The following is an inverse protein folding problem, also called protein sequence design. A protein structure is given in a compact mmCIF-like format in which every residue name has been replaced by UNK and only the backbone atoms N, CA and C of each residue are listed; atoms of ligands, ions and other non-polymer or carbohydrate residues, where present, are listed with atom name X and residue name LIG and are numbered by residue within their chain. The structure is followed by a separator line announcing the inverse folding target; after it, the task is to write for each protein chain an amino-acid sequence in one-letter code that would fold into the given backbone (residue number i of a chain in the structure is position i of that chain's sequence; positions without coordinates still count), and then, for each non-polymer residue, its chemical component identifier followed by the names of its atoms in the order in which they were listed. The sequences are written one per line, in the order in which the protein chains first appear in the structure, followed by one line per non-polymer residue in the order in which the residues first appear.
data_IF_431496466794
#
_entry.id   IF_431496466794
#
_cell.length_a   1.000
_cell.length_b   1.000
_cell.length_c   1.000
_cell.angle_alpha   90.00
_cell.angle_beta   90.00
_cell.angle_gamma   90.00
#
_symmetry.space_group_name_H-M   'P 1'
#
loop_
_entity.id
_entity.type
_entity.pdbx_description
1 polymer ?
#
# COMPACT_ATOMS: atom_id res chain seq x y z
N UNK A 1 42.65 -46.11 10.84
CA UNK A 1 40.88 -45.98 9.99
C UNK A 1 40.72 -45.36 11.14
N UNK A 2 40.26 -43.72 10.89
CA UNK A 2 39.88 -42.78 12.15
C UNK A 2 38.28 -42.71 12.05
N UNK A 3 37.58 -43.04 12.32
CA UNK A 3 35.88 -42.95 12.14
C UNK A 3 35.68 -41.24 12.71
N UNK A 4 35.12 -40.57 11.67
CA UNK A 4 35.23 -38.78 11.93
C UNK A 4 33.22 -39.49 12.00
N UNK A 5 32.82 -38.90 13.30
CA UNK A 5 31.53 -38.77 13.76
C UNK A 5 30.45 -37.49 13.50
N UNK A 6 29.86 -38.09 12.32
CA UNK A 6 29.13 -36.59 12.05
C UNK A 6 27.90 -36.04 12.79
N UNK A 7 28.09 -35.07 13.62
CA UNK A 7 26.68 -34.55 14.42
C UNK A 7 26.34 -33.73 13.25
N UNK A 8 24.73 -34.24 13.10
CA UNK A 8 23.73 -33.59 12.77
C UNK A 8 23.04 -32.53 13.59
N UNK A 9 23.70 -31.54 13.85
CA UNK A 9 22.27 -30.28 14.62
C UNK A 9 21.08 -30.35 14.14
N UNK A 10 20.29 -30.27 14.35
CA UNK A 10 18.73 -29.84 13.72
C UNK A 10 18.29 -28.57 14.62
N UNK A 11 18.58 -27.94 13.64
CA UNK A 11 17.78 -26.16 14.41
C UNK A 11 16.52 -26.45 14.18
N UNK A 12 15.74 -26.46 15.29
CA UNK A 12 13.81 -26.47 15.29
C UNK A 12 13.70 -25.12 15.33
N UNK A 13 13.36 -24.77 13.68
CA UNK A 13 12.60 -22.96 13.38
C UNK A 13 11.39 -22.61 14.27
N UNK A 14 11.05 -22.32 15.52
CA UNK A 14 9.96 -21.96 16.28
C UNK A 14 9.25 -20.83 15.26
N UNK A 15 8.54 -21.31 13.98
CA UNK A 15 7.42 -20.40 13.67
C UNK A 15 6.47 -19.78 14.84
N UNK A 16 6.45 -18.71 15.06
CA UNK A 16 5.30 -18.35 15.80
C UNK A 16 4.63 -17.64 15.32
N UNK A 17 3.04 -18.17 15.32
CA UNK A 17 2.16 -17.26 14.65
C UNK A 17 2.01 -16.55 15.99
N UNK A 18 1.36 -15.78 15.15
CA UNK A 18 0.78 -14.31 15.91
C UNK A 18 -0.39 -13.91 15.71
N UNK A 19 -1.41 -13.93 16.51
CA UNK A 19 -3.05 -13.99 16.19
C UNK A 19 -2.85 -12.22 15.83
N UNK A 20 -3.61 -12.33 14.91
CA UNK A 20 -4.58 -10.85 14.34
C UNK A 20 -6.06 -10.60 15.14
N UNK A 21 -5.99 -9.51 15.99
CA UNK A 21 -6.49 -8.85 16.89
C UNK A 21 -7.53 -8.07 16.24
N UNK A 22 -8.90 -7.59 16.05
CA UNK A 22 -9.76 -6.71 15.33
C UNK A 22 -9.51 -5.15 15.89
N UNK A 23 -9.89 -4.02 15.07
CA UNK A 23 -10.03 -3.05 15.23
C UNK A 23 -11.22 -2.23 16.54
N UNK A 24 -11.07 -1.34 17.19
CA UNK A 24 -11.41 -0.61 17.70
C UNK A 24 -11.25 0.28 18.81
N UNK A 25 -11.63 1.45 18.56
CA UNK A 25 -10.36 2.77 18.64
C UNK A 25 -9.99 2.41 20.11
N UNK A 26 -8.57 2.98 20.61
CA UNK A 26 -7.66 3.56 21.08
C UNK A 26 -6.28 3.10 20.88
N UNK A 27 -5.55 4.09 20.09
CA UNK A 27 -4.15 4.64 20.70
C UNK A 27 -3.07 3.64 20.28
N UNK A 28 -3.41 2.54 19.39
CA UNK A 28 -2.74 1.46 19.08
C UNK A 28 -1.20 0.72 19.45
N UNK A 29 -0.98 -0.39 18.99
CA UNK A 29 0.40 -0.61 19.64
C UNK A 29 1.74 -0.86 19.38
N UNK A 30 1.68 0.26 18.45
CA UNK A 30 2.85 1.06 18.23
C UNK A 30 3.32 1.92 19.21
N UNK A 31 2.83 2.31 19.80
CA UNK A 31 3.22 3.84 20.37
C UNK A 31 3.21 2.98 21.87
N UNK A 32 2.84 2.11 22.56
CA UNK A 32 3.27 1.32 23.75
C UNK A 32 4.56 -0.18 23.59
N UNK A 33 4.41 -0.11 21.81
CA UNK A 33 6.29 -0.80 21.55
C UNK A 33 7.13 -0.33 21.48
N UNK A 34 6.90 1.14 20.78
CA UNK A 34 8.06 2.12 20.82
C UNK A 34 8.53 2.71 22.26
N UNK A 35 7.25 3.18 23.12
CA UNK A 35 7.58 3.16 24.91
C UNK A 35 8.38 2.18 25.29
N UNK A 36 8.13 0.99 25.68
CA UNK A 36 9.07 0.18 25.57
C UNK A 36 10.24 -0.44 25.69
N UNK A 37 10.47 0.07 24.38
CA UNK A 37 12.14 0.22 23.72
C UNK A 37 12.43 1.10 23.75
N UNK A 38 12.31 2.52 24.17
CA UNK A 38 12.62 3.69 24.13
C UNK A 38 14.45 3.59 24.77
N UNK A 39 15.75 3.83 23.57
CA UNK A 39 16.60 3.98 23.10
C UNK A 39 17.29 2.66 22.83
N UNK A 40 16.46 1.78 22.16
CA UNK A 40 17.16 0.71 21.68
C UNK A 40 16.56 0.51 20.67
N UNK A 41 17.78 -0.21 19.96
CA UNK A 41 17.85 -0.15 18.30
C UNK A 41 16.39 -1.60 18.13
N UNK A 42 15.87 -1.51 17.05
CA UNK A 42 14.63 -2.22 17.03
C UNK A 42 14.58 -2.59 15.43
N UNK A 43 13.70 -3.42 14.72
CA UNK A 43 13.74 -3.91 13.56
C UNK A 43 11.65 -3.65 13.71
N UNK A 44 11.24 -3.09 12.34
CA UNK A 44 9.79 -3.21 12.31
C UNK A 44 9.48 -2.90 11.16
N UNK A 45 8.82 -4.07 11.03
CA UNK A 45 7.87 -4.06 9.73
C UNK A 45 6.83 -3.15 9.17
N UNK A 46 6.39 -2.80 8.10
CA UNK A 46 5.36 -2.14 7.74
C UNK A 46 5.36 -1.37 6.50
N UNK A 47 4.62 -0.09 5.90
CA UNK A 47 4.24 0.63 5.05
C UNK A 47 4.57 1.87 5.09
N UNK A 48 4.87 2.44 4.05
CA UNK A 48 4.82 4.30 4.23
C UNK A 48 3.27 4.46 4.28
N UNK A 49 2.67 5.62 4.59
CA UNK A 49 1.47 5.94 3.89
C UNK A 49 1.66 7.42 4.03
N UNK A 50 0.66 8.07 3.21
CA UNK A 50 0.63 9.60 3.10
C UNK A 50 -0.43 10.10 3.62
N UNK A 51 -1.31 9.15 4.44
CA UNK A 51 -2.46 9.76 5.39
C UNK A 51 -1.57 9.95 6.93
N UNK A 52 -2.50 10.95 6.89
CA UNK A 52 -1.67 11.81 8.16
C UNK A 52 -2.96 11.76 9.57
N UNK A 53 -2.43 10.80 10.00
CA UNK A 53 -3.25 10.37 11.25
C UNK A 53 -2.69 11.38 13.10
N UNK A 54 -1.80 10.92 12.85
CA UNK A 54 -0.59 11.13 14.23
C UNK A 54 -0.16 12.64 13.95
N UNK A 55 -0.50 13.50 14.70
CA UNK A 55 0.04 14.95 14.78
C UNK A 55 1.17 15.01 15.84
N UNK A 56 2.70 15.58 15.34
CA UNK A 56 3.82 15.53 15.70
C UNK A 56 4.18 16.71 16.74
N UNK A 57 4.87 16.24 17.53
CA UNK A 57 4.97 17.23 18.46
C UNK A 57 6.42 18.08 17.58
N UNK A 58 6.57 19.15 17.66
CA UNK A 58 7.98 19.70 16.39
C UNK A 58 9.05 19.22 16.69
N UNK A 59 9.43 19.09 15.04
CA UNK A 59 10.55 17.84 15.44
C UNK A 59 11.59 18.65 15.60
N UNK A 60 12.69 17.72 16.47
CA UNK A 60 13.90 18.54 16.71
C UNK A 60 14.60 19.14 15.33
N UNK A 61 15.47 19.45 15.05
CA UNK A 61 16.11 20.27 14.03
C UNK A 61 17.39 19.40 13.43
N UNK A 62 17.76 18.30 14.30
CA UNK A 62 18.41 17.45 13.65
C UNK A 62 17.47 16.81 12.96
N UNK A 63 16.49 15.98 12.68
CA UNK A 63 15.84 15.56 12.26
C UNK A 63 14.50 16.01 10.88
N UNK A 64 15.19 16.39 10.41
CA UNK A 64 14.37 17.04 9.09
C UNK A 64 13.34 16.37 7.48
N UNK A 65 13.90 15.53 8.31
CA UNK A 65 13.08 14.37 7.18
C UNK A 65 12.05 13.32 7.57
N UNK A 66 10.91 13.47 7.79
CA UNK A 66 9.79 12.62 7.90
C UNK A 66 8.89 12.05 7.28
N UNK A 67 8.44 10.77 7.70
CA UNK A 67 7.51 9.94 6.62
C UNK A 67 6.46 9.43 7.72
N UNK A 68 5.32 9.07 7.43
CA UNK A 68 4.17 8.59 8.21
C UNK A 68 4.21 7.21 7.66
N UNK A 69 4.36 6.25 8.88
CA UNK A 69 4.47 4.54 9.11
C UNK A 69 3.36 3.69 9.22
N UNK A 70 2.93 2.94 9.19
CA UNK A 70 1.59 1.96 9.49
C UNK A 70 2.51 0.83 9.86
N UNK A 71 2.74 0.20 10.97
CA UNK A 71 3.30 -0.60 10.96
C UNK A 71 2.67 -2.03 11.22
N UNK A 72 3.26 -3.02 10.87
CA UNK A 72 2.15 -4.14 10.92
C UNK A 72 1.47 -4.41 11.92
N UNK A 73 2.49 -4.40 13.29
CA UNK A 73 1.88 -4.43 14.77
C UNK A 73 0.30 -3.66 14.74
N UNK A 74 0.35 -2.50 13.95
CA UNK A 74 -0.64 -2.08 13.99
C UNK A 74 -0.38 -0.49 14.14
N UNK A 75 -1.08 0.21 13.86
CA UNK A 75 -1.62 2.08 14.25
C UNK A 75 -0.71 2.39 13.50
N UNK A 76 -0.15 4.17 13.47
CA UNK A 76 0.27 4.58 12.34
C UNK A 76 1.43 5.70 13.80
N UNK A 77 2.81 5.49 13.18
CA UNK A 77 3.86 6.45 13.92
C UNK A 77 4.62 7.53 12.81
N UNK A 78 5.30 8.47 13.38
CA UNK A 78 6.29 9.09 12.56
C UNK A 78 7.26 8.61 12.76
N UNK A 79 8.09 8.80 11.16
CA UNK A 79 9.39 8.19 11.14
C UNK A 79 10.72 9.37 11.08
N UNK A 80 11.56 9.44 11.70
CA UNK A 80 12.84 10.01 11.07
C UNK A 80 13.86 9.62 10.12
N UNK A 81 13.66 9.84 8.90
CA UNK A 81 14.84 9.27 7.87
C UNK A 81 16.01 10.23 8.25
N UNK A 82 17.01 9.34 8.04
CA UNK A 82 18.53 9.58 8.11
C UNK A 82 19.02 10.25 6.81
N UNK A 83 18.23 9.50 5.52
CA UNK A 83 18.30 9.88 4.16
C UNK A 83 16.98 10.05 3.15
N UNK A 84 17.14 9.78 2.10
CA UNK A 84 15.87 9.87 1.46
C UNK A 84 14.69 8.86 1.93
N UNK A 85 12.92 9.13 1.91
CA UNK A 85 12.72 7.90 1.70
C UNK A 85 12.76 7.14 1.29
N UNK A 86 12.93 5.90 1.43
CA UNK A 86 12.85 4.71 0.43
C UNK A 86 11.72 4.69 -0.43
N UNK A 87 11.87 4.39 -1.74
CA UNK A 87 11.22 4.45 -2.94
C UNK A 87 9.96 3.61 -3.06
N UNK A 88 10.06 2.18 -2.18
CA UNK A 88 8.94 1.82 -2.49
C UNK A 88 7.73 2.26 -1.49
N UNK A 89 6.72 1.82 -2.46
CA UNK A 89 5.52 1.53 -1.44
C UNK A 89 4.87 0.37 -0.72
N UNK A 90 5.78 -0.69 -1.43
CA UNK A 90 5.01 -1.87 -0.56
C UNK A 90 6.15 -1.90 0.88
N UNK A 91 5.78 -3.26 1.56
CA UNK A 91 6.51 -3.78 2.82
C UNK A 91 8.17 -3.18 2.76
N UNK A 92 7.92 -2.73 4.11
CA UNK A 92 9.41 -2.21 4.69
C UNK A 92 9.69 -2.97 5.53
N UNK A 93 10.96 -3.19 5.83
CA UNK A 93 11.77 -3.27 7.02
C UNK A 93 12.63 -2.19 7.54
N UNK A 94 12.14 -1.67 8.71
CA UNK A 94 12.39 -0.30 8.95
C UNK A 94 13.70 -0.69 10.15
N UNK A 95 15.41 -0.48 10.41
CA UNK A 95 15.86 -0.80 11.29
C UNK A 95 16.37 0.59 11.85
N UNK A 96 16.68 1.29 12.48
CA UNK A 96 16.91 2.22 13.85
C UNK A 96 16.78 2.05 15.02
N UNK A 97 16.92 3.22 16.17
CA UNK A 97 16.53 3.82 17.32
C UNK A 97 15.36 4.43 17.44
N UNK A 98 14.55 3.71 18.58
CA UNK A 98 13.65 4.42 19.04
C UNK A 98 14.13 5.47 20.27
N UNK A 99 13.65 6.59 19.73
CA UNK A 99 14.22 7.99 20.55
C UNK A 99 12.98 8.70 21.10
N UNK A 100 13.32 9.15 22.28
CA UNK A 100 12.54 9.32 22.92
C UNK A 100 12.30 11.45 22.72
N UNK A 101 11.48 11.72 22.29
CA UNK A 101 11.06 13.40 22.24
C UNK A 101 10.43 14.04 23.39
N UNK A 102 10.50 15.22 23.65
CA UNK A 102 10.18 16.26 24.54
C UNK A 102 10.19 17.51 24.23
N UNK A 103 8.31 17.94 24.00
CA UNK A 103 8.03 19.05 23.69
C UNK A 103 6.88 20.10 23.82
N UNK A 104 6.68 21.07 23.72
CA UNK A 104 5.27 21.62 24.15
C UNK A 104 4.16 20.83 23.82
N UNK A 105 3.22 20.70 24.11
CA UNK A 105 1.80 19.75 23.29
C UNK A 105 1.19 20.96 22.47
N UNK A 106 0.47 20.57 21.60
CA UNK A 106 -0.16 21.18 20.24
C UNK A 106 -1.09 22.26 20.58
N UNK A 107 -2.15 21.52 21.72
CA UNK A 107 -3.16 22.54 22.20
C UNK A 107 -2.40 23.01 23.64
N UNK A 108 -1.29 24.22 23.50
CA UNK A 108 -1.02 25.17 24.55
C UNK A 108 -1.91 25.60 25.44
N UNK A 109 -2.79 25.10 26.43
CA UNK A 109 -3.89 25.55 27.29
C UNK A 109 -5.13 25.32 27.12
N UNK A 110 -5.04 24.26 26.48
CA UNK A 110 -6.89 22.98 26.54
C UNK A 110 -6.67 21.98 27.32
N UNK A 111 -7.36 22.11 28.55
CA UNK A 111 -7.41 21.00 29.19
C UNK A 111 -7.95 19.94 28.14
N UNK A 112 -7.15 18.48 28.42
CA UNK A 112 -6.49 17.83 29.86
C UNK A 112 -4.96 17.86 28.69
N UNK A 113 -4.44 18.78 28.20
CA UNK A 113 -3.09 19.55 27.64
C UNK A 113 -2.43 19.55 28.54
N UNK A 114 -1.24 18.54 28.53
CA UNK A 114 0.01 18.50 29.34
C UNK A 114 1.08 19.71 28.86
N UNK A 115 0.87 20.92 28.78
CA UNK A 115 1.28 22.27 28.91
C UNK A 115 3.20 22.30 29.25
N UNK A 116 3.54 20.62 29.57
CA UNK A 116 5.08 21.22 30.04
C UNK A 116 6.19 20.29 29.57
N UNK A 117 7.38 20.36 30.14
CA UNK A 117 8.16 19.40 29.28
C UNK A 117 8.14 17.80 29.51
N UNK A 118 6.92 17.48 30.06
CA UNK A 118 6.96 16.24 30.35
C UNK A 118 5.99 15.67 29.56
N UNK A 119 5.32 15.83 28.68
CA UNK A 119 5.12 15.54 27.35
C UNK A 119 6.22 14.66 26.34
N UNK A 120 6.05 13.60 25.97
CA UNK A 120 6.73 12.54 25.99
C UNK A 120 6.88 11.48 24.76
N UNK A 121 6.90 11.76 23.94
CA UNK A 121 6.67 10.60 22.69
C UNK A 121 7.98 10.05 22.61
N UNK A 122 7.70 8.65 21.78
CA UNK A 122 8.77 7.61 21.35
C UNK A 122 8.31 7.48 19.67
N UNK A 123 9.35 8.09 19.21
CA UNK A 123 9.09 7.79 17.86
C UNK A 123 10.89 6.93 17.09
N UNK A 124 10.37 6.35 15.67
CA UNK A 124 12.04 5.66 15.68
C UNK A 124 12.88 6.60 14.70
N UNK A 125 13.82 6.71 15.04
CA UNK A 125 15.09 7.15 14.08
C UNK A 125 15.64 5.96 13.21
N UNK A 126 15.33 5.82 11.96
CA UNK A 126 15.89 5.38 11.04
C UNK A 126 16.85 5.00 10.69
N UNK A 127 17.84 4.08 10.89
CA UNK A 127 19.26 4.51 10.14
C UNK A 127 19.17 3.56 8.74
N UNK A 128 18.51 2.12 8.49
CA UNK A 128 18.40 1.46 7.47
C UNK A 128 16.86 1.20 6.91
N UNK A 129 16.85 1.18 5.40
CA UNK A 129 15.51 0.36 5.15
C UNK A 129 15.91 -0.59 4.43
N UNK A 130 14.77 -1.71 4.13
CA UNK A 130 15.24 -2.53 3.22
C UNK A 130 13.26 -2.23 2.69
N UNK A 131 13.15 -2.51 1.62
CA UNK A 131 12.14 -2.93 0.62
C UNK A 131 12.04 -4.27 0.58
N UNK A 132 11.05 -5.01 0.98
CA UNK A 132 10.96 -6.09 0.92
C UNK A 132 10.45 -6.39 0.02
N UNK A 133 10.09 -7.37 -1.00
CA UNK A 133 9.80 -8.35 -2.10
C UNK A 133 8.11 -7.96 -1.21
N UNK A 134 7.37 -7.28 -2.59
CA UNK A 134 5.93 -7.99 -1.61
C UNK A 134 5.27 -9.44 -1.63
N UNK A 135 5.64 -10.05 -0.98
CA UNK A 135 5.37 -10.97 -0.08
C UNK A 135 3.93 -11.27 -0.27
N UNK A 136 3.71 -12.83 -0.88
CA UNK A 136 2.46 -12.80 -1.58
C UNK A 136 1.29 -12.36 -2.10
N UNK A 137 2.00 -11.72 -3.10
CA UNK A 137 1.61 -11.30 -4.20
C UNK A 137 1.14 -12.21 -5.06
N UNK A 138 2.04 -13.40 -5.97
CA UNK A 138 1.95 -14.49 -6.42
C UNK A 138 0.49 -14.91 -5.83
N UNK A 139 0.81 -15.17 -4.69
CA UNK A 139 -0.10 -15.96 -3.73
C UNK A 139 -1.76 -15.49 -3.68
N UNK A 140 -1.77 -13.56 -3.59
CA UNK A 140 -2.86 -12.98 -4.41
C UNK A 140 -3.45 -13.03 -5.54
N UNK A 141 -2.73 -13.25 -6.56
CA UNK A 141 -2.86 -13.46 -8.27
C UNK A 141 -3.31 -14.87 -8.35
N UNK A 142 -2.83 -15.76 -7.56
CA UNK A 142 -3.72 -16.62 -7.72
C UNK A 142 -5.01 -17.21 -7.15
N UNK A 143 -5.17 -16.09 -6.21
CA UNK A 143 -6.35 -16.32 -5.27
C UNK A 143 -7.30 -15.31 -6.23
N UNK A 144 -7.31 -14.46 -7.28
CA UNK A 144 -8.10 -14.01 -8.22
C UNK A 144 -8.69 -15.31 -9.05
N UNK A 145 -8.16 -16.37 -9.06
CA UNK A 145 -8.92 -17.33 -10.26
C UNK A 145 -8.92 -18.72 -9.65
N UNK A 146 -9.04 -18.40 -8.41
CA UNK A 146 -9.39 -19.67 -7.35
C UNK A 146 -10.83 -19.71 -7.35
N UNK A 147 -11.30 -20.53 -7.74
CA UNK A 147 -12.93 -21.05 -7.35
C UNK A 147 -13.37 -21.17 -6.22
N UNK A 148 -12.72 -21.61 -5.50
CA UNK A 148 -13.10 -21.97 -3.97
C UNK A 148 -13.25 -20.70 -3.32
N UNK A 149 -12.22 -19.75 -3.82
CA UNK A 149 -12.14 -18.41 -3.06
C UNK A 149 -13.21 -17.44 -2.97
N UNK A 150 -13.65 -16.83 -1.86
CA UNK A 150 -14.96 -16.13 -1.87
C UNK A 150 -14.62 -14.91 -2.71
N UNK A 151 -15.55 -14.45 -2.75
CA UNK A 151 -15.25 -12.53 -3.73
C UNK A 151 -14.75 -12.06 -2.22
N UNK A 152 -14.68 -11.79 -0.98
CA UNK A 152 -14.46 -11.35 -0.04
C UNK A 152 -12.58 -11.02 -0.38
N UNK A 153 -12.46 -12.49 -0.23
CA UNK A 153 -10.62 -12.62 -0.11
C UNK A 153 -10.32 -12.35 -1.93
N UNK A 154 -11.02 -12.88 -2.84
CA UNK A 154 -11.01 -12.37 -4.10
C UNK A 154 -10.42 -10.66 -4.22
N UNK A 155 -11.56 -10.22 -3.68
CA UNK A 155 -11.64 -8.61 -3.48
C UNK A 155 -10.46 -8.18 -2.26
N UNK A 156 -9.96 -8.47 -1.58
CA UNK A 156 -8.88 -8.05 -0.68
C UNK A 156 -7.99 -8.53 -1.27
N UNK A 157 -7.46 -9.54 -2.35
CA UNK A 157 -6.45 -9.86 -2.92
C UNK A 157 -5.70 -9.08 -4.20
N UNK A 158 -7.17 -8.71 -4.60
CA UNK A 158 -6.95 -7.48 -5.67
C UNK A 158 -6.38 -5.94 -5.20
N UNK A 159 -7.04 -5.81 -4.13
CA UNK A 159 -6.65 -4.83 -3.37
C UNK A 159 -5.17 -4.38 -2.99
N UNK A 160 -4.56 -6.11 -2.21
CA UNK A 160 -3.33 -6.17 -2.02
C UNK A 160 -2.37 -5.98 -3.13
N UNK A 161 -2.71 -6.23 -4.10
CA UNK A 161 -2.05 -6.13 -5.40
C UNK A 161 -1.89 -4.82 -6.12
N UNK A 162 -3.04 -4.12 -6.45
CA UNK A 162 -2.68 -2.77 -6.27
C UNK A 162 -2.13 -2.14 -5.25
N UNK A 163 -2.15 -2.09 -4.18
CA UNK A 163 -1.23 -1.52 -3.09
C UNK A 163 0.16 -2.53 -3.13
N UNK A 164 0.67 -3.60 -3.48
CA UNK A 164 1.75 -3.75 -4.50
C UNK A 164 2.66 -2.56 -5.15
N UNK A 165 1.81 -1.63 -5.78
CA UNK A 165 2.10 -0.42 -6.78
C UNK A 165 3.13 -0.99 -7.30
N UNK A 166 4.22 -0.51 -7.95
CA UNK A 166 5.48 -0.64 -8.47
C UNK A 166 5.96 -2.25 -8.69
N UNK A 167 5.70 -3.41 -7.57
CA UNK A 167 6.18 -4.42 -6.88
C UNK A 167 5.15 -5.54 -7.93
N UNK A 168 3.97 -4.77 -8.12
CA UNK A 168 2.96 -6.15 -8.51
C UNK A 168 3.19 -5.81 -10.18
N UNK A 169 3.87 -4.84 -10.46
CA UNK A 169 3.71 -4.83 -12.22
C UNK A 169 3.82 -6.13 -12.97
N UNK A 170 5.25 -6.74 -12.42
CA UNK A 170 6.10 -7.74 -13.41
C UNK A 170 4.60 -9.16 -13.14
N UNK A 171 4.63 -8.99 -11.84
CA UNK A 171 3.66 -10.43 -11.58
C UNK A 171 2.14 -9.87 -12.43
N UNK A 172 1.43 -8.87 -12.65
CA UNK A 172 0.50 -8.82 -13.38
C UNK A 172 0.53 -8.88 -14.92
N UNK A 173 1.35 -8.29 -15.52
CA UNK A 173 2.37 -8.41 -17.39
C UNK A 173 2.30 -10.17 -17.16
N UNK A 174 3.05 -10.97 -16.23
CA UNK A 174 2.88 -12.06 -16.44
C UNK A 174 1.78 -12.85 -16.55
N UNK A 175 0.40 -12.07 -16.17
CA UNK A 175 -0.91 -12.98 -16.26
C UNK A 175 -1.79 -12.43 -17.10
N UNK A 176 -1.64 -11.17 -17.77
CA UNK A 176 -1.83 -10.82 -18.91
C UNK A 176 -2.87 -11.76 -20.10
N UNK A 177 -2.56 -13.07 -19.92
CA UNK A 177 -3.04 -14.19 -20.74
C UNK A 177 -3.97 -15.43 -19.72
N UNK A 178 -4.10 -14.63 -18.65
CA UNK A 178 -4.96 -15.92 -17.59
C UNK A 178 -5.89 -15.59 -17.60
N UNK A 179 -6.70 -17.21 -18.32
CA UNK A 179 -8.19 -17.15 -18.76
C UNK A 179 -9.14 -17.65 -17.64
N UNK A 180 -8.30 -17.67 -16.19
CA UNK A 180 -9.35 -18.28 -15.00
C UNK A 180 -10.24 -16.88 -14.68
N UNK A 181 -11.49 -17.51 -14.36
CA UNK A 181 -12.47 -16.45 -14.01
C UNK A 181 -12.32 -15.81 -12.39
N UNK A 182 -12.53 -14.45 -12.67
CA UNK A 182 -12.57 -13.74 -11.80
C UNK A 182 -13.99 -12.93 -11.10
N UNK A 183 -14.59 -13.36 -10.10
CA UNK A 183 -16.13 -13.21 -9.56
C UNK A 183 -15.71 -11.94 -9.17
N UNK A 184 -16.55 -10.79 -9.97
CA UNK A 184 -16.51 -9.48 -9.83
C UNK A 184 -18.37 -9.56 -9.54
N UNK A 185 -18.50 -8.42 -7.68
CA UNK A 185 -19.22 -7.82 -7.28
C UNK A 185 -19.74 -7.01 -8.15
N UNK A 186 -20.91 -6.31 -8.94
CA UNK A 186 -21.78 -5.88 -9.25
C UNK A 186 -22.58 -5.19 -8.95
N UNK A 187 -22.44 -4.08 -8.16
CA UNK A 187 -23.45 -2.90 -7.44
C UNK A 187 -24.70 -2.88 -8.45
N UNK A 188 -25.93 -2.88 -8.24
CA UNK A 188 -26.98 -2.61 -9.41
C UNK A 188 -27.09 -1.38 -8.18
N UNK A 189 -27.87 -0.76 -9.50
CA UNK A 189 -28.63 0.77 -9.01
C UNK A 189 -29.90 0.53 -8.33
N UNK A 190 -30.60 0.91 -7.39
CA UNK A 190 -31.76 0.65 -7.26
C UNK A 190 -32.89 1.05 -8.31
N UNK A 191 -33.71 0.25 -8.16
CA UNK A 191 -35.08 0.08 -8.93
C UNK A 191 -35.18 1.74 -9.55
N UNK A 192 -36.03 2.38 -10.57
CA UNK A 192 -36.24 3.86 -10.41
C UNK A 192 -36.99 4.34 -9.02
N UNK A 193 -38.20 3.20 -9.29
CA UNK A 193 -39.44 3.40 -8.57
C UNK A 193 -39.44 2.54 -6.78
N UNK A 194 -37.61 2.24 -6.31
CA UNK A 194 -37.77 1.77 -5.36
C UNK A 194 -38.04 2.69 -4.07
N UNK A 195 -39.04 2.27 -3.11
CA UNK A 195 -38.99 2.56 -1.77
C UNK A 195 -37.85 3.51 -1.29
N UNK A 196 -37.91 4.38 -0.66
CA UNK A 196 -36.69 5.42 -0.45
C UNK A 196 -36.11 4.51 1.04
N UNK A 197 -36.72 3.02 1.10
CA UNK A 197 -36.15 2.68 2.72
C UNK A 197 -35.68 0.98 2.18
N UNK A 198 -35.97 0.70 0.68
CA UNK A 198 -35.19 -0.47 -0.20
C UNK A 198 -34.08 -1.04 0.45
N UNK A 199 -33.43 -1.79 0.77
CA UNK A 199 -32.79 -2.72 0.60
C UNK A 199 -32.16 -3.12 -0.61
N UNK A 200 -30.78 -2.24 -0.87
CA UNK A 200 -29.95 -2.36 -1.70
C UNK A 200 -30.25 -4.18 -2.23
N UNK A 201 -30.58 -4.03 -3.56
CA UNK A 201 -30.17 -5.47 -4.02
C UNK A 201 -29.14 -5.95 -3.99
N UNK A 202 -29.25 -7.58 -3.67
CA UNK A 202 -27.98 -8.42 -3.79
C UNK A 202 -26.80 -7.95 -5.14
N UNK A 203 -25.90 -7.82 -5.17
CA UNK A 203 -24.80 -7.48 -5.48
C UNK A 203 -24.99 -8.69 -7.07
N UNK A 204 -24.67 -8.54 -8.27
CA UNK A 204 -24.51 -9.53 -9.01
C UNK A 204 -23.35 -10.04 -9.57
N UNK A 205 -23.08 -10.77 -9.50
CA UNK A 205 -21.49 -11.78 -9.58
C UNK A 205 -20.93 -12.09 -11.03
N UNK A 206 -20.34 -11.06 -11.79
CA UNK A 206 -20.17 -10.96 -13.05
C UNK A 206 -18.84 -12.06 -12.72
N UNK A 207 -18.74 -12.97 -14.19
CA UNK A 207 -17.14 -13.57 -14.56
C UNK A 207 -16.37 -12.41 -15.60
N UNK A 208 -15.57 -12.35 -15.12
CA UNK A 208 -14.37 -11.65 -16.08
C UNK A 208 -13.12 -12.74 -15.77
N UNK A 209 -12.44 -12.64 -17.18
CA UNK A 209 -11.07 -13.41 -16.64
C UNK A 209 -9.84 -12.70 -15.73
N UNK A 210 -9.00 -13.43 -15.47
CA UNK A 210 -7.50 -12.71 -14.89
C UNK A 210 -7.03 -11.98 -15.10
N UNK A 211 -6.64 -11.95 -16.88
CA UNK A 211 -6.32 -11.20 -17.80
C UNK A 211 -7.10 -9.85 -17.66
N UNK A 212 -8.23 -9.79 -17.80
CA UNK A 212 -8.67 -7.92 -17.76
C UNK A 212 -8.14 -7.52 -16.24
N UNK A 213 -8.60 -8.43 -15.10
CA UNK A 213 -8.43 -7.66 -13.75
C UNK A 213 -6.95 -7.35 -13.46
N UNK A 214 -5.92 -8.11 -14.09
CA UNK A 214 -4.65 -7.98 -14.25
C UNK A 214 -4.42 -6.66 -14.96
N UNK A 215 -4.81 -6.54 -16.17
CA UNK A 215 -4.61 -5.32 -17.14
C UNK A 215 -5.37 -4.05 -16.43
N UNK A 216 -6.63 -4.25 -15.64
CA UNK A 216 -7.24 -3.02 -15.15
C UNK A 216 -6.60 -2.27 -14.03
N UNK A 217 -5.77 -3.36 -13.18
CA UNK A 217 -4.36 -3.06 -11.82
C UNK A 217 -3.06 -2.64 -12.67
N UNK A 218 -2.86 -2.89 -13.79
CA UNK A 218 -1.85 -2.75 -13.85
C UNK A 218 -1.99 -0.74 -14.33
N UNK A 219 -3.43 -0.73 -15.22
CA UNK A 219 -3.44 0.65 -15.36
C UNK A 219 -3.96 1.70 -14.01
N UNK A 220 -4.73 0.87 -13.14
CA UNK A 220 -4.65 1.55 -11.72
C UNK A 220 -3.50 1.93 -11.48
N UNK A 221 -2.53 1.03 -11.34
CA UNK A 221 -1.25 1.61 -10.69
C UNK A 221 -0.44 2.35 -11.40
N UNK A 222 -0.33 2.60 -13.01
CA UNK A 222 0.91 3.46 -13.69
C UNK A 222 -0.36 4.71 -13.63
N UNK A 223 -1.70 4.94 -13.78
CA UNK A 223 -2.00 6.29 -14.00
C UNK A 223 -2.03 7.27 -12.93
N UNK A 224 -1.57 8.25 -12.75
CA UNK A 224 -1.37 9.10 -12.41
C UNK A 224 -2.44 9.97 -11.61
N UNK A 225 -2.70 9.98 -9.99
CA UNK A 225 -3.64 10.56 -8.98
C UNK A 225 -3.46 11.70 -9.16
N UNK A 226 -4.44 12.51 -10.13
CA UNK A 226 -4.56 14.28 -10.26
C UNK A 226 -6.02 14.68 -10.38
N UNK A 227 -6.77 15.38 -10.42
CA UNK A 227 -7.28 16.51 -11.11
C UNK A 227 -6.77 17.61 -12.51
N UNK A 228 -7.20 16.74 -13.34
CA UNK A 228 -6.27 17.44 -14.82
C UNK A 228 -7.85 18.18 -14.64
N UNK A 229 -7.52 19.65 -15.42
CA UNK A 229 -7.83 20.86 -15.89
C UNK A 229 -9.35 20.27 -16.59
N UNK A 230 -8.16 19.21 -17.62
CA UNK A 230 -9.26 19.02 -19.04
C UNK A 230 -10.24 18.17 -18.72
N UNK A 231 -10.08 17.02 -17.32
CA UNK A 231 -11.05 16.42 -17.02
C UNK A 231 -12.39 16.89 -17.40
N UNK A 232 -13.39 17.32 -18.03
CA UNK A 232 -14.55 17.46 -18.21
C UNK A 232 -15.64 16.70 -16.82
N UNK A 233 -16.46 17.03 -16.81
CA UNK A 233 -18.11 16.18 -15.35
C UNK A 233 -18.38 14.82 -16.66
N UNK A 234 -17.41 14.63 -17.51
CA UNK A 234 -18.03 13.30 -18.18
C UNK A 234 -17.55 12.26 -17.45
N UNK A 235 -18.09 11.04 -17.22
CA UNK A 235 -17.73 9.72 -16.25
C UNK A 235 -17.02 8.93 -17.30
N UNK A 236 -15.91 9.00 -16.51
CA UNK A 236 -14.51 7.81 -17.56
C UNK A 236 -15.27 6.44 -17.05
N UNK A 237 -15.38 5.52 -18.42
CA UNK A 237 -15.41 4.27 -18.15
C UNK A 237 -14.53 3.82 -18.09
N UNK A 238 -14.18 2.26 -17.76
CA UNK A 238 -12.30 1.37 -17.84
C UNK A 238 -12.49 1.63 -19.77
N UNK A 239 -13.33 1.64 -20.43
CA UNK A 239 -12.72 1.62 -22.14
C UNK A 239 -12.06 2.56 -22.30
N UNK A 240 -11.72 3.84 -21.24
CA UNK A 240 -11.38 4.95 -21.47
C UNK A 240 -9.90 5.38 -20.94
N UNK A 241 -8.86 4.56 -20.70
CA UNK A 241 -7.90 4.56 -20.12
C UNK A 241 -6.92 4.33 -21.35
N UNK A 242 -5.90 5.09 -21.15
CA UNK A 242 -4.88 5.00 -21.84
C UNK A 242 -4.43 3.14 -22.45
N UNK A 243 -3.96 2.79 -23.87
CA UNK A 243 -3.70 1.92 -23.65
C UNK A 243 -2.55 1.45 -23.93
N UNK A 244 -1.66 0.48 -23.01
CA UNK A 244 -0.43 0.28 -23.21
C UNK A 244 -0.18 -0.93 -24.48
N UNK A 245 0.40 -0.31 -25.86
CA UNK A 245 0.50 -1.26 -26.95
C UNK A 245 0.98 -2.80 -26.45
N UNK A 246 2.39 -3.17 -25.47
CA UNK A 246 2.70 -3.85 -24.83
C UNK A 246 3.78 -3.74 -23.85
N UNK A 247 2.98 -4.31 -23.33
CA UNK A 247 3.35 -3.88 -21.27
C UNK A 247 4.70 -4.63 -21.24
N UNK A 248 5.05 -5.90 -21.41
CA UNK A 248 6.38 -5.98 -21.22
C UNK A 248 7.28 -5.28 -21.70
N UNK A 249 7.23 -4.66 -23.25
CA UNK A 249 8.28 -3.81 -23.73
C UNK A 249 8.27 -2.40 -22.85
N UNK A 250 7.14 -2.16 -22.58
CA UNK A 250 7.10 -0.62 -21.90
C UNK A 250 7.53 -0.84 -20.81
N UNK A 251 7.50 -1.98 -19.83
CA UNK A 251 7.69 -2.29 -17.99
C UNK A 251 9.27 -2.17 -18.60
N UNK A 252 10.27 -3.17 -19.43
CA UNK A 252 11.44 -3.04 -19.67
C UNK A 252 12.07 -1.76 -19.64
N UNK A 253 11.06 -0.94 -20.79
CA UNK A 253 12.01 0.47 -20.32
C UNK A 253 11.50 1.45 -19.14
N UNK A 254 10.52 1.22 -18.44
CA UNK A 254 10.44 2.47 -17.37
C UNK A 254 10.66 1.42 -15.85
N UNK A 255 11.06 0.51 -15.97
CA UNK A 255 11.36 -0.64 -14.41
C UNK A 255 12.70 -0.29 -13.83
N UNK A 256 13.33 1.15 -14.16
CA UNK A 256 14.60 1.26 -13.52
C UNK A 256 13.68 2.90 -12.68
N UNK A 257 12.87 3.49 -12.96
CA UNK A 257 12.12 4.79 -12.89
C UNK A 257 11.13 4.48 -11.44
N UNK A 258 10.80 5.53 -10.55
CA UNK A 258 10.18 5.25 -9.27
C UNK A 258 8.66 5.13 -10.12
N UNK A 259 7.25 4.97 -8.89
CA UNK A 259 6.18 5.45 -9.62
C UNK A 259 6.11 6.70 -9.64
N UNK A 260 6.69 7.14 -9.26
CA UNK A 260 6.03 8.78 -8.77
C UNK A 260 6.84 9.80 -10.19
N UNK A 261 8.02 9.32 -11.10
CA UNK A 261 8.33 9.74 -12.11
C UNK A 261 7.77 8.98 -13.03
N UNK A 262 7.28 7.61 -12.93
CA UNK A 262 6.14 7.40 -14.43
C UNK A 262 4.78 8.23 -14.08
N UNK A 263 4.34 8.40 -12.91
CA UNK A 263 3.31 9.62 -12.90
C UNK A 263 3.59 10.57 -13.89
N UNK A 264 5.01 10.97 -13.17
CA UNK A 264 4.63 11.98 -14.02
C UNK A 264 5.23 12.86 -14.95
N UNK A 265 5.76 11.53 -15.65
CA UNK A 265 6.07 11.58 -17.33
C UNK A 265 4.75 11.08 -18.04
N UNK A 266 3.64 10.59 -17.56
CA UNK A 266 2.45 10.15 -18.10
C UNK A 266 1.59 11.28 -18.48
N UNK A 267 1.50 12.32 -16.39
CA UNK A 267 0.60 13.05 -16.77
C UNK A 267 0.47 14.25 -18.02
N UNK A 268 1.12 14.36 -18.85
CA UNK A 268 0.90 15.22 -19.77
C UNK A 268 0.26 14.37 -21.07
N UNK A 269 0.12 12.84 -21.13
CA UNK A 269 -0.39 12.56 -21.99
C UNK A 269 -1.94 12.14 -21.32
N UNK A 270 -1.82 12.12 -19.95
CA UNK A 270 -3.27 11.95 -19.37
C UNK A 270 -4.08 12.84 -19.58
N UNK A 271 -3.47 14.42 -19.58
CA UNK A 271 -4.11 16.03 -20.63
C UNK A 271 -4.47 15.96 -21.77
N UNK A 272 -4.10 15.10 -22.54
CA UNK A 272 -3.76 15.11 -23.88
C UNK A 272 -4.59 13.96 -24.31
N UNK A 273 -5.17 13.56 -23.50
CA UNK A 273 -6.43 12.14 -23.32
C UNK A 273 -7.63 12.82 -23.48
N UNK A 274 -7.57 13.73 -22.27
CA UNK A 274 -8.58 14.33 -21.97
C UNK A 274 -9.10 15.24 -23.12
N UNK A 275 -8.14 16.31 -23.48
CA UNK A 275 -8.33 17.15 -24.36
C UNK A 275 -8.96 16.66 -25.63
N UNK A 276 -8.54 15.86 -26.02
CA UNK A 276 -9.13 15.08 -27.50
C UNK A 276 -10.14 14.09 -27.10
N UNK A 277 -10.80 13.99 -25.82
CA UNK A 277 -12.19 13.35 -25.88
C UNK A 277 -12.19 11.85 -25.55
N UNK A 278 -10.31 11.40 -25.31
CA UNK A 278 -10.35 10.20 -25.29
C UNK A 278 -10.05 9.18 -26.39
N UNK A 279 -9.53 10.34 -27.82
CA UNK A 279 -8.71 9.36 -29.06
C UNK A 279 -7.82 9.03 -28.87
N UNK A 280 -6.57 9.76 -27.98
CA UNK A 280 -5.32 9.95 -27.85
C UNK A 280 -5.05 9.00 -26.73
N UNK A 281 -4.84 7.20 -27.01
CA UNK A 281 -4.59 6.11 -25.84
C UNK A 281 -3.67 5.50 -25.85
N UNK A 282 -2.48 5.42 -27.06
CA UNK A 282 -1.70 4.31 -27.41
C UNK A 282 -0.46 4.78 -26.66
N UNK A 283 0.19 4.23 -25.91
CA UNK A 283 1.78 4.29 -25.10
C UNK A 283 2.34 3.20 -25.52
N UNK A 284 3.77 3.85 -26.36
CA UNK A 284 4.42 2.83 -26.70
C UNK A 284 5.55 2.23 -25.71
#
# INVERSE_FOLDING_TARGET
MQKIKTSVIASALLLGLVPAALAGGNMLPIVDYLTRHAGQKVTIYGRLTDEIHQHMVMPPPSHQKIAYFRPDIGGQTVIYLAKTAPACQGPLKLVGQVVELRGSSKRPGEPPSKVDQTYVEHQLRVESSLCLPAQGLDADLRLLGLEEASLAQKQKARERLYQGGKNAIPLLIGHLRDERNYEKGKTLPPPLNAPVHASPPPPLVVNVPVSQVASELLYQIITPIYSSAYASRRKVYNSDLFLVKDWEKWWAKNQHKSLAQIHTELKPKVDKYWQTKGTAQILD
#
